data_IF_388724543741
#
_entry.id   IF_388724543741
#
_cell.length_a   1.000
_cell.length_b   1.000
_cell.length_c   1.000
_cell.angle_alpha   90.00
_cell.angle_beta   90.00
_cell.angle_gamma   90.00
#
_symmetry.space_group_name_H-M   'P 1'
#
loop_
_entity.id
_entity.type
_entity.pdbx_description
1 polymer ?
#
# COMPACT_ATOMS: atom_id res chain seq x y z
N UNK A 1 8.87 -32.79 -4.92
CA UNK A 1 9.99 -31.97 -3.87
C UNK A 1 9.08 -30.59 -3.75
N UNK A 2 8.51 -30.25 -2.75
CA UNK A 2 7.91 -28.30 -2.95
C UNK A 2 8.75 -27.83 -1.92
N UNK A 3 9.23 -26.63 -2.88
CA UNK A 3 9.76 -25.56 -2.94
C UNK A 3 8.90 -24.93 -1.71
N UNK A 4 9.38 -24.54 -0.86
CA UNK A 4 8.78 -23.55 0.17
C UNK A 4 9.28 -22.17 0.06
N UNK A 5 8.31 -21.29 0.13
CA UNK A 5 8.74 -20.04 0.25
C UNK A 5 9.40 -19.71 1.65
N UNK A 6 10.15 -19.01 1.12
CA UNK A 6 10.92 -17.86 2.30
C UNK A 6 10.63 -16.82 1.62
N UNK A 7 10.50 -15.87 3.40
CA UNK A 7 10.42 -14.51 3.96
C UNK A 7 12.03 -13.77 3.70
N UNK A 8 12.22 -13.35 3.09
CA UNK A 8 13.31 -12.74 2.97
C UNK A 8 13.40 -10.94 3.22
N UNK A 9 12.23 -10.28 3.22
CA UNK A 9 11.71 -8.81 4.17
C UNK A 9 10.68 -8.64 4.27
N UNK A 10 9.84 -8.21 5.12
CA UNK A 10 9.02 -7.76 5.75
C UNK A 10 8.65 -6.35 6.41
N UNK A 11 7.71 -5.28 5.90
CA UNK A 11 7.91 -4.22 5.74
C UNK A 11 6.32 -4.09 6.53
N UNK A 12 6.59 -2.78 7.77
CA UNK A 12 5.22 -2.28 8.51
C UNK A 12 5.10 -1.48 7.94
N UNK A 13 3.79 -0.83 9.08
CA UNK A 13 3.91 0.46 8.87
C UNK A 13 2.42 1.07 8.26
N UNK A 14 2.05 0.24 6.86
CA UNK A 14 0.36 0.06 6.50
C UNK A 14 -0.24 -0.07 7.10
N UNK A 15 -1.61 0.43 6.59
CA UNK A 15 -2.96 0.13 7.04
C UNK A 15 -4.18 -0.46 6.26
N UNK A 16 -3.59 -1.89 6.34
CA UNK A 16 -5.11 -3.01 5.35
C UNK A 16 -4.25 -2.67 4.28
N UNK A 17 -2.95 -2.80 3.33
CA UNK A 17 -2.51 -3.10 2.02
C UNK A 17 -3.32 -3.53 1.11
N UNK A 18 -3.93 -3.26 -0.09
CA UNK A 18 -4.59 -3.48 -1.09
C UNK A 18 -3.52 -4.08 -2.81
N UNK A 19 -2.88 -3.48 -2.52
CA UNK A 19 -1.82 -3.85 -4.01
C UNK A 19 -0.08 -2.93 -3.95
N UNK A 20 0.32 -3.55 -4.84
CA UNK A 20 1.45 -3.02 -4.93
C UNK A 20 1.66 -2.51 -6.45
N UNK A 21 1.84 -1.20 -6.64
CA UNK A 21 2.37 -0.82 -7.88
C UNK A 21 2.89 -0.04 -8.25
N UNK A 22 4.33 -0.42 -9.46
CA UNK A 22 5.21 -0.02 -9.59
C UNK A 22 5.70 1.08 -11.09
N UNK A 23 5.99 2.19 -10.75
CA UNK A 23 5.85 3.54 -11.68
C UNK A 23 7.24 4.04 -11.27
N UNK A 24 7.79 4.65 -11.98
CA UNK A 24 9.12 5.52 -12.57
C UNK A 24 9.58 5.94 -10.90
N UNK A 25 10.53 4.27 -11.01
CA UNK A 25 11.32 4.03 -9.91
C UNK A 25 10.71 4.41 -8.23
N UNK A 26 9.23 4.08 -8.16
CA UNK A 26 8.74 4.42 -7.42
C UNK A 26 7.97 3.20 -6.64
N UNK A 27 7.49 2.57 -5.61
CA UNK A 27 6.33 1.70 -5.42
C UNK A 27 5.45 2.27 -4.33
N UNK A 28 3.98 2.20 -5.16
CA UNK A 28 2.89 2.86 -4.40
C UNK A 28 2.08 1.97 -4.21
N UNK A 29 1.74 2.10 -2.76
CA UNK A 29 0.77 0.99 -1.92
C UNK A 29 -0.50 1.86 -1.32
N UNK A 30 -1.39 0.97 -1.84
CA UNK A 30 -3.12 1.73 -1.27
C UNK A 30 -3.20 0.81 -0.20
N UNK A 31 -3.78 1.89 0.71
CA UNK A 31 -3.86 1.42 2.36
C UNK A 31 -5.76 2.07 2.42
N UNK A 32 -6.46 0.90 2.73
CA UNK A 32 -7.89 1.11 2.95
C UNK A 32 -7.76 2.39 4.12
N UNK A 33 -7.05 2.48 4.93
CA UNK A 33 -7.31 3.45 6.28
C UNK A 33 -7.36 2.52 7.61
N UNK A 34 -7.82 2.81 8.85
CA UNK A 34 -8.31 2.28 10.04
C UNK A 34 -8.73 0.91 10.34
N UNK A 35 -10.32 1.42 9.34
CA UNK A 35 -11.42 0.41 9.34
C UNK A 35 -11.20 -0.54 8.24
N UNK A 36 -11.46 -1.61 8.24
CA UNK A 36 -11.55 -2.76 7.01
C UNK A 36 -12.86 -2.51 6.65
N UNK A 37 -14.01 -1.30 5.98
CA UNK A 37 -14.79 -0.98 5.57
C UNK A 37 -15.05 -1.04 4.53
N UNK A 38 -15.40 -1.26 2.99
CA UNK A 38 -15.14 -1.41 1.74
C UNK A 38 -15.90 -0.08 1.05
N UNK A 39 -17.12 0.12 1.72
CA UNK A 39 -17.91 0.82 1.55
C UNK A 39 -17.97 2.33 2.24
N UNK A 40 -16.69 2.65 2.84
CA UNK A 40 -16.98 3.76 3.77
C UNK A 40 -16.61 5.06 3.03
N UNK A 41 -16.55 5.91 3.53
CA UNK A 41 -16.43 7.05 2.63
C UNK A 41 -16.00 8.67 3.74
N UNK A 42 -15.42 7.59 4.47
CA UNK A 42 -14.95 8.68 5.62
C UNK A 42 -13.34 9.18 5.40
N UNK A 43 -12.83 9.10 4.32
CA UNK A 43 -11.49 9.42 3.57
C UNK A 43 -10.34 9.05 4.53
N UNK A 44 -10.37 7.97 5.20
CA UNK A 44 -9.99 7.94 5.68
C UNK A 44 -8.25 6.95 5.31
N UNK A 45 -8.53 6.39 3.32
CA UNK A 45 -7.29 5.74 3.00
C UNK A 45 -6.33 7.02 2.46
N UNK A 46 -5.02 6.26 2.12
CA UNK A 46 -4.14 6.89 1.36
C UNK A 46 -3.36 5.94 0.66
N UNK A 47 -2.00 6.43 -0.16
CA UNK A 47 -1.33 5.67 -1.22
C UNK A 47 -0.14 6.37 -0.22
N UNK A 48 0.78 5.27 0.22
CA UNK A 48 2.03 5.31 0.60
C UNK A 48 3.06 5.25 -0.67
N UNK A 49 4.32 6.01 -0.36
CA UNK A 49 4.79 5.81 -1.36
C UNK A 49 6.72 5.33 -1.02
N UNK A 50 6.96 4.28 -1.69
CA UNK A 50 8.61 3.80 -1.07
C UNK A 50 9.47 3.64 -2.23
N UNK A 51 10.69 3.69 -2.27
CA UNK A 51 11.90 3.29 -2.96
C UNK A 51 11.87 1.57 -3.15
N UNK A 52 12.67 1.70 -3.92
CA UNK A 52 13.01 -0.11 -3.95
C UNK A 52 13.94 -0.84 -2.97
N UNK A 53 14.09 -0.22 -2.01
CA UNK A 53 15.03 -1.24 -0.86
C UNK A 53 13.72 -1.37 0.15
N UNK A 54 12.03 -0.77 -0.30
CA UNK A 54 11.18 -0.79 1.00
C UNK A 54 11.30 0.27 1.51
N UNK A 55 12.05 0.99 1.71
CA UNK A 55 12.06 2.66 2.34
C UNK A 55 10.59 3.25 2.27
N UNK A 56 9.65 3.86 3.36
CA UNK A 56 8.52 4.25 3.14
C UNK A 56 9.33 6.00 3.05
N UNK A 57 9.19 6.62 1.44
CA UNK A 57 10.18 7.87 1.47
C UNK A 57 8.71 8.91 2.00
N UNK A 58 7.48 8.47 1.59
CA UNK A 58 6.33 9.14 2.05
C UNK A 58 4.84 8.37 2.94
N UNK A 59 4.61 8.09 3.35
CA UNK A 59 3.42 7.36 4.33
C UNK A 59 2.32 7.73 3.34
N UNK A 60 2.14 9.06 3.17
CA UNK A 60 0.39 9.68 3.03
C UNK A 60 0.33 10.28 1.45
N UNK A 61 1.27 9.72 0.75
CA UNK A 61 1.60 10.79 -0.73
C UNK A 61 0.35 11.35 -1.51
N UNK A 62 -0.55 10.49 -1.33
CA UNK A 62 -1.98 10.76 -1.75
C UNK A 62 -3.24 10.23 -0.35
N UNK A 63 -4.20 11.47 -0.41
CA UNK A 63 -4.57 11.17 0.86
C UNK A 63 -5.90 11.69 0.92
N UNK A 64 -6.74 11.84 1.71
CA UNK A 64 -7.91 11.58 1.89
C UNK A 64 -9.13 11.68 1.13
N UNK A 65 -9.08 9.74 0.57
CA UNK A 65 -9.61 9.43 -0.23
C UNK A 65 -10.28 8.10 0.29
N UNK A 66 -11.26 7.59 0.09
CA UNK A 66 -11.98 6.11 1.33
C UNK A 66 -11.64 5.06 1.17
N UNK A 67 -11.73 4.50 -0.23
CA UNK A 67 -11.19 3.11 -0.59
C UNK A 67 -10.71 2.42 -1.45
N UNK A 68 -8.87 2.90 -2.12
CA UNK A 68 -8.26 2.58 -3.24
C UNK A 68 -8.40 1.18 -2.85
N UNK A 69 -8.85 0.89 -3.84
CA UNK A 69 -8.74 -0.98 -4.62
C UNK A 69 -7.61 -1.25 -5.28
N UNK A 70 -7.26 -0.45 -6.32
CA UNK A 70 -6.24 -0.71 -6.91
C UNK A 70 -5.88 0.22 -7.63
N UNK A 71 -4.65 0.41 -8.47
CA UNK A 71 -4.18 1.73 -9.38
C UNK A 71 -3.84 0.75 -10.67
N UNK A 72 -3.73 1.77 -11.40
CA UNK A 72 -3.29 1.47 -12.90
C UNK A 72 -2.82 3.06 -13.81
N UNK A 73 -2.54 3.09 -15.26
CA UNK A 73 -1.73 4.07 -15.44
C UNK A 73 -2.69 4.14 -17.24
#
# INVERSE_FOLDING_TARGET
MHAKPQIIKEIEGFSHPKSVFVYDGNIFVPNVGEKIEPLAKDGDGFISKLDYDGNILQKAFIRDINVPKGLFI
#
